data_IF_810167078928
#
_entry.id   IF_810167078928
#
_cell.length_a   1.000
_cell.length_b   1.000
_cell.length_c   1.000
_cell.angle_alpha   90.00
_cell.angle_beta   90.00
_cell.angle_gamma   90.00
#
_symmetry.space_group_name_H-M   'P 1'
#
loop_
_entity.id
_entity.type
_entity.pdbx_description
1 polymer ?
#
# COMPACT_ATOMS: atom_id res chain seq x y z
N UNK A 1 -27.24 -15.22 4.23
CA UNK A 1 -25.95 -14.81 3.74
C UNK A 1 -25.05 -13.75 3.64
N UNK A 2 -23.72 -13.77 4.06
CA UNK A 2 -22.63 -12.57 4.08
C UNK A 2 -22.69 -11.71 2.66
N UNK A 3 -23.00 -10.45 2.36
CA UNK A 3 -23.21 -9.81 0.95
C UNK A 3 -21.95 -8.64 0.83
N UNK A 4 -20.77 -9.28 0.43
CA UNK A 4 -19.76 -8.43 0.68
C UNK A 4 -20.45 -6.59 -0.36
N UNK A 5 -19.90 -5.77 0.83
CA UNK A 5 -21.01 -4.02 0.39
C UNK A 5 -19.53 -3.33 -0.19
N UNK A 6 -18.45 -3.59 0.71
CA UNK A 6 -16.83 -2.68 0.60
C UNK A 6 -16.02 -3.54 0.22
N UNK A 7 -15.13 -2.99 -0.41
CA UNK A 7 -13.43 -3.36 -0.97
C UNK A 7 -12.82 -2.13 -0.56
N UNK A 8 -11.87 -2.75 0.01
CA UNK A 8 -10.92 -1.38 0.41
C UNK A 8 -9.60 -2.34 -0.22
N UNK A 9 -8.60 -0.96 -0.37
CA UNK A 9 -7.59 -1.21 -1.18
C UNK A 9 -6.38 -0.89 -0.38
N UNK A 10 -5.45 -1.62 -0.54
CA UNK A 10 -4.02 -0.98 -0.49
C UNK A 10 -3.36 0.22 -1.86
N UNK A 11 -2.39 1.23 -1.89
CA UNK A 11 -2.16 2.08 -3.02
C UNK A 11 -0.77 1.00 -3.35
N UNK A 12 -0.04 1.03 -2.95
CA UNK A 12 1.38 0.97 -3.08
C UNK A 12 1.50 -0.37 -3.42
N UNK A 13 1.82 -1.04 -4.99
CA UNK A 13 2.12 -2.30 -5.54
C UNK A 13 0.49 -2.80 -5.63
N UNK A 14 -0.80 -2.51 -5.74
CA UNK A 14 -1.96 -2.82 -5.83
C UNK A 14 -2.78 -2.12 -6.34
N UNK A 15 -2.83 -0.77 -6.46
CA UNK A 15 -3.38 0.31 -7.29
C UNK A 15 -2.30 1.25 -8.40
N UNK A 16 -1.17 1.10 -8.05
CA UNK A 16 -0.19 2.22 -8.80
C UNK A 16 1.05 1.12 -8.72
N UNK A 17 1.83 1.42 -9.70
CA UNK A 17 3.54 0.87 -9.83
C UNK A 17 4.41 2.04 -9.15
N UNK A 18 5.23 1.04 -8.36
CA UNK A 18 6.15 1.56 -7.48
C UNK A 18 7.54 1.50 -7.96
N UNK A 19 7.97 0.96 -9.09
CA UNK A 19 9.25 -0.08 -9.73
C UNK A 19 9.96 1.43 -9.58
N UNK A 20 9.80 2.22 -10.83
CA UNK A 20 10.64 3.24 -10.64
C UNK A 20 11.12 3.87 -9.38
N UNK A 21 9.59 4.27 -8.23
CA UNK A 21 10.33 4.66 -6.73
C UNK A 21 10.82 3.90 -6.06
N UNK A 22 11.02 2.69 -6.11
CA UNK A 22 11.87 1.90 -5.95
C UNK A 22 13.38 1.65 -6.41
N UNK A 23 13.14 2.02 -7.75
CA UNK A 23 14.46 2.11 -8.09
C UNK A 23 15.66 3.58 -8.15
N UNK A 24 14.38 4.59 -7.89
CA UNK A 24 14.78 6.03 -7.86
C UNK A 24 15.69 6.02 -6.48
N UNK A 25 14.74 5.38 -5.15
CA UNK A 25 15.04 5.47 -3.91
C UNK A 25 16.75 4.42 -3.65
N UNK A 26 16.72 3.51 -4.32
CA UNK A 26 18.05 2.50 -4.06
C UNK A 26 19.04 3.34 -4.54
N UNK A 27 18.87 3.77 -5.94
CA UNK A 27 20.05 4.70 -6.20
C UNK A 27 20.52 5.44 -5.47
N UNK A 28 19.33 6.65 -4.89
CA UNK A 28 19.82 7.74 -3.85
C UNK A 28 20.32 7.04 -2.81
N UNK A 29 20.11 5.77 -2.28
CA UNK A 29 21.00 5.55 -0.82
C UNK A 29 22.18 4.55 -1.20
N UNK A 30 22.46 4.10 -2.57
CA UNK A 30 23.75 3.66 -3.02
C UNK A 30 24.81 5.11 -3.34
N UNK A 31 24.30 5.94 -3.36
CA UNK A 31 25.15 7.11 -4.43
C UNK A 31 26.18 7.15 -3.41
N UNK A 32 27.68 7.21 -3.72
CA UNK A 32 28.25 7.73 -3.09
C UNK A 32 29.58 6.72 -3.02
N UNK A 33 28.56 5.05 -2.30
CA UNK A 33 28.95 3.88 -2.27
C UNK A 33 29.80 3.14 -3.57
N UNK A 34 30.71 2.13 -2.70
CA UNK A 34 30.80 0.71 -3.30
C UNK A 34 29.63 -0.23 -3.75
N UNK A 35 28.47 -0.10 -3.59
CA UNK A 35 27.89 -1.00 -3.59
C UNK A 35 26.38 -1.16 -4.75
N UNK A 36 26.56 -2.00 -5.54
CA UNK A 36 25.73 -1.87 -6.98
C UNK A 36 24.34 -1.86 -6.95
N UNK A 37 23.60 -1.63 -7.55
CA UNK A 37 22.10 -1.48 -7.74
C UNK A 37 21.60 -3.43 -7.65
N UNK A 38 22.08 -4.33 -8.56
CA UNK A 38 21.74 -5.78 -8.35
C UNK A 38 22.27 -6.12 -6.91
N UNK A 39 23.15 -6.26 -6.75
CA UNK A 39 23.35 -6.68 -5.11
C UNK A 39 22.72 -5.81 -3.89
N UNK A 40 23.05 -4.63 -3.89
CA UNK A 40 21.49 -4.53 -2.97
C UNK A 40 20.16 -5.11 -3.33
N UNK A 41 19.87 -4.98 -4.71
CA UNK A 41 18.25 -5.97 -5.02
C UNK A 41 18.60 -7.39 -4.71
N UNK A 42 19.40 -7.94 -4.82
CA UNK A 42 19.84 -9.59 -4.74
C UNK A 42 19.48 -9.82 -3.30
N UNK A 43 20.11 -9.05 -2.39
CA UNK A 43 19.96 -9.07 -0.75
C UNK A 43 18.74 -8.79 -0.54
N UNK A 44 17.83 -7.75 -1.03
CA UNK A 44 16.67 -7.38 -0.67
C UNK A 44 15.51 -8.92 -0.76
N UNK A 45 15.72 -9.37 -2.33
CA UNK A 45 15.19 -10.21 -2.57
C UNK A 45 15.71 -11.47 -1.71
N UNK A 46 16.77 -12.02 -1.30
CA UNK A 46 17.16 -12.76 0.13
C UNK A 46 16.20 -12.87 0.82
N UNK A 47 16.42 -11.31 1.77
CA UNK A 47 15.61 -11.21 3.13
C UNK A 47 14.87 -11.43 3.24
N UNK A 48 13.75 -11.01 1.67
CA UNK A 48 12.26 -11.19 1.75
C UNK A 48 11.97 -12.64 1.60
N UNK A 49 12.37 -13.48 0.68
CA UNK A 49 12.58 -14.99 0.98
C UNK A 49 12.68 -15.47 2.39
N UNK A 50 13.25 -15.20 3.43
CA UNK A 50 13.54 -15.30 4.40
C UNK A 50 12.23 -14.68 5.63
N UNK A 51 11.32 -14.21 4.58
CA UNK A 51 10.23 -13.54 5.84
C UNK A 51 10.67 -12.08 6.24
N UNK A 52 11.24 -11.63 6.50
CA UNK A 52 12.15 -10.52 6.50
C UNK A 52 11.20 -9.39 5.94
N UNK A 53 11.32 -8.26 6.50
CA UNK A 53 11.42 -6.92 5.68
C UNK A 53 12.07 -6.69 5.00
N UNK A 54 12.46 -7.10 3.59
CA UNK A 54 13.82 -6.92 2.89
C UNK A 54 14.57 -5.83 2.77
N UNK A 55 13.71 -5.00 2.31
CA UNK A 55 14.15 -3.19 2.27
C UNK A 55 14.82 -2.83 3.43
N UNK A 56 14.01 -3.08 4.88
CA UNK A 56 14.83 -2.76 5.80
C UNK A 56 16.11 -3.41 6.49
N UNK A 57 16.38 -4.64 5.85
CA UNK A 57 17.40 -5.74 6.20
C UNK A 57 18.33 -5.53 5.32
N UNK A 58 18.09 -4.81 3.58
CA UNK A 58 19.04 -4.73 3.12
C UNK A 58 19.71 -3.80 3.79
N UNK A 59 18.85 -2.01 3.59
CA UNK A 59 19.74 -1.01 4.42
C UNK A 59 20.32 -1.75 5.69
N UNK A 60 19.72 -1.96 6.45
CA UNK A 60 20.59 -2.92 7.83
C UNK A 60 22.06 -3.20 7.47
N UNK A 61 21.86 -4.04 6.82
CA UNK A 61 23.58 -5.42 5.85
C UNK A 61 24.06 -4.18 5.31
N UNK A 62 23.90 -3.38 4.86
CA UNK A 62 24.85 -2.17 3.69
C UNK A 62 25.13 -1.17 4.89
N UNK A 63 24.71 -1.02 5.71
CA UNK A 63 24.99 -0.27 6.59
C UNK A 63 24.68 1.76 5.99
N UNK A 64 23.59 1.25 5.15
CA UNK A 64 22.77 2.83 4.54
C UNK A 64 21.85 3.68 5.32
N UNK A 65 21.94 4.74 4.47
CA UNK A 65 20.80 5.43 5.38
C UNK A 65 19.17 5.11 4.59
N UNK A 66 18.28 5.23 4.74
CA UNK A 66 17.36 5.80 4.32
C UNK A 66 16.90 6.79 3.84
N UNK A 67 16.75 7.27 2.26
CA UNK A 67 16.21 8.22 1.61
C UNK A 67 15.15 7.96 1.56
N UNK A 68 14.17 9.28 1.36
CA UNK A 68 13.06 10.10 0.87
C UNK A 68 12.46 8.82 -0.22
N UNK A 69 11.25 8.68 -0.04
CA UNK A 69 10.58 8.17 -0.75
C UNK A 69 10.07 9.03 -2.28
N UNK A 70 10.28 8.66 -3.33
CA UNK A 70 9.92 9.53 -4.58
C UNK A 70 8.47 9.27 -5.05
N UNK A 71 7.33 9.39 -4.60
CA UNK A 71 6.09 9.59 -4.79
C UNK A 71 5.20 10.26 -6.20
N UNK A 72 6.66 11.36 -6.40
CA UNK A 72 6.35 11.32 -7.97
C UNK A 72 6.42 10.22 -9.31
N UNK A 73 7.38 9.43 -8.76
CA UNK A 73 7.53 8.24 -9.69
C UNK A 73 6.52 6.74 -9.30
N UNK A 74 5.56 7.24 -8.87
CA UNK A 74 4.12 6.61 -8.93
C UNK A 74 3.48 6.43 -9.75
N UNK A 75 2.94 5.38 -10.49
CA UNK A 75 2.39 5.77 -11.56
C UNK A 75 0.71 4.77 -11.53
N UNK A 76 -0.38 4.59 -11.98
CA UNK A 76 -1.89 4.02 -11.71
C UNK A 76 -0.95 2.52 -12.95
N UNK A 77 -1.46 1.37 -12.15
CA UNK A 77 -1.35 0.37 -13.28
C UNK A 77 -2.59 0.70 -14.07
N UNK A 78 -2.53 0.27 -15.88
CA UNK A 78 -3.10 0.37 -16.94
C UNK A 78 -4.58 0.26 -16.58
N UNK A 79 -4.92 -1.05 -15.78
CA UNK A 79 -6.54 -1.01 -15.38
C UNK A 79 -6.71 -0.69 -14.84
N UNK A 80 -6.29 0.13 -13.75
CA UNK A 80 -6.75 0.33 -12.47
C UNK A 80 -8.02 1.23 -12.23
N UNK A 81 -7.82 2.17 -13.38
CA UNK A 81 -9.62 2.63 -13.17
C UNK A 81 -10.68 2.12 -13.90
N UNK A 82 -9.86 1.20 -15.05
CA UNK A 82 -11.38 0.55 -15.63
C UNK A 82 -11.87 -0.73 -14.83
N UNK A 83 -10.95 -1.50 -13.42
CA UNK A 83 -11.10 -2.17 -12.66
C UNK A 83 -12.39 -1.50 -11.59
N UNK A 84 -11.40 -0.38 -11.02
CA UNK A 84 -12.59 0.97 -9.97
C UNK A 84 -13.81 1.25 -10.37
N UNK A 85 -13.83 1.42 -11.80
CA UNK A 85 -15.37 1.69 -12.50
C UNK A 85 -16.31 0.15 -12.87
N UNK A 86 -15.64 -0.30 -12.68
CA UNK A 86 -16.49 -2.14 -13.30
C UNK A 86 -17.09 -1.99 -11.51
N UNK A 87 -16.21 -2.28 -10.56
CA UNK A 87 -16.51 -2.48 -9.36
C UNK A 87 -17.82 -1.62 -8.70
N UNK A 88 -17.83 -0.38 -9.00
CA UNK A 88 -18.39 0.67 -8.97
C UNK A 88 -19.87 0.86 -9.26
N UNK A 89 -19.31 0.53 -10.49
CA UNK A 89 -21.06 -0.11 -12.04
C UNK A 89 -21.92 -1.00 -11.11
N UNK A 90 -21.42 -1.85 -10.20
CA UNK A 90 -21.72 -3.51 -9.73
C UNK A 90 -22.45 -2.87 -8.74
N UNK A 91 -22.62 -1.60 -7.96
CA UNK A 91 -22.05 -1.39 -6.92
C UNK A 91 -22.29 -1.10 -5.57
N UNK A 92 -20.26 -2.18 -5.55
CA UNK A 92 -19.74 -2.04 -4.68
C UNK A 92 -19.43 -0.01 -4.08
N UNK A 93 -18.79 -0.27 -2.62
CA UNK A 93 -18.45 1.09 -2.23
C UNK A 93 -17.06 0.56 -1.96
N UNK A 94 -16.03 1.63 -2.47
CA UNK A 94 -14.58 1.62 -2.50
C UNK A 94 -14.07 2.58 -1.31
N UNK A 95 -12.90 2.29 -0.65
CA UNK A 95 -12.09 2.29 0.09
C UNK A 95 -10.64 2.25 0.20
N UNK A 96 -10.16 3.06 0.61
CA UNK A 96 -8.67 3.25 0.92
C UNK A 96 -8.21 2.61 2.50
N UNK A 97 -7.21 1.92 2.46
CA UNK A 97 -6.34 1.70 3.58
C UNK A 97 -5.21 0.82 3.40
N UNK A 98 -3.94 2.45 3.77
CA UNK A 98 -2.86 2.21 2.92
C UNK A 98 -1.61 3.01 3.89
N UNK A 99 -0.89 2.43 3.59
CA UNK A 99 0.51 2.97 4.58
C UNK A 99 0.85 3.92 3.47
N UNK A 100 0.65 5.60 4.04
CA UNK A 100 1.44 6.12 3.23
C UNK A 100 2.14 8.00 3.53
N UNK A 101 2.46 8.27 2.59
CA UNK A 101 3.07 9.80 2.91
C UNK A 101 1.92 10.73 2.99
N UNK A 102 1.85 12.16 3.29
CA UNK A 102 0.76 12.89 3.55
C UNK A 102 0.42 13.00 2.22
N UNK A 103 -0.88 13.47 1.71
CA UNK A 103 -0.81 13.64 0.44
C UNK A 103 -1.83 12.60 -0.18
N UNK A 104 -2.47 11.32 0.43
CA UNK A 104 -2.37 9.96 -0.08
C UNK A 104 -3.84 10.52 -1.11
N UNK A 105 -4.86 11.72 -0.65
CA UNK A 105 -6.23 11.90 -1.05
C UNK A 105 -5.26 12.60 -2.75
N UNK A 106 -4.55 13.27 -2.54
CA UNK A 106 -4.46 14.73 -3.31
C UNK A 106 -3.46 14.29 -4.52
N UNK A 107 -2.67 13.16 -4.34
CA UNK A 107 -1.81 11.77 -5.80
C UNK A 107 -3.39 11.07 -6.18
N UNK A 108 -4.40 10.59 -5.53
CA UNK A 108 -5.09 9.84 -5.97
C UNK A 108 -6.23 10.84 -6.98
N UNK A 109 -6.14 11.86 -6.58
CA UNK A 109 -7.08 12.79 -7.24
C UNK A 109 -6.13 13.48 -8.15
N UNK A 110 -5.57 13.76 -8.32
CA UNK A 110 -4.43 14.00 -9.23
C UNK A 110 -4.34 12.90 -10.37
N UNK A 111 -4.50 11.49 -10.10
CA UNK A 111 -4.67 10.20 -11.09
C UNK A 111 -6.30 10.03 -11.40
N UNK A 112 -7.02 10.61 -11.05
CA UNK A 112 -8.40 10.97 -11.38
C UNK A 112 -9.09 9.85 -11.04
N UNK A 113 -8.11 9.15 -9.73
CA UNK A 113 -9.02 7.77 -8.74
C UNK A 113 -9.82 8.00 -7.92
N UNK A 114 -9.52 9.25 -7.50
CA UNK A 114 -9.80 9.87 -6.34
C UNK A 114 -11.20 9.93 -6.27
N UNK A 115 -12.22 10.10 -6.91
CA UNK A 115 -13.55 9.94 -7.19
C UNK A 115 -14.35 8.76 -7.04
N UNK A 116 -13.29 7.49 -6.87
CA UNK A 116 -14.55 6.06 -6.46
C UNK A 116 -14.23 5.67 -5.15
N UNK A 117 -13.57 6.94 -4.72
CA UNK A 117 -13.20 6.66 -2.77
C UNK A 117 -13.93 6.96 -2.01
N UNK A 118 -15.08 6.22 -1.67
CA UNK A 118 -15.94 7.54 -0.50
C UNK A 118 -15.01 7.26 1.29
N UNK A 119 -14.57 6.68 1.23
CA UNK A 119 -13.31 6.61 2.09
C UNK A 119 -11.95 6.08 2.02
N UNK A 120 -11.06 7.09 2.89
CA UNK A 120 -9.98 7.12 2.70
C UNK A 120 -8.63 7.16 3.77
N UNK A 121 -8.13 6.06 4.31
CA UNK A 121 -8.00 6.07 5.71
C UNK A 121 -6.40 5.54 5.50
N UNK A 122 -5.30 6.56 5.52
CA UNK A 122 -4.29 6.51 5.20
C UNK A 122 -3.32 6.94 6.45
N UNK A 123 -2.31 6.06 6.86
CA UNK A 123 -1.91 6.32 7.98
C UNK A 123 -1.01 7.44 8.34
N UNK A 124 -0.46 8.58 7.39
CA UNK A 124 0.32 9.45 7.80
C UNK A 124 -0.75 10.76 8.65
N UNK A 125 -2.35 10.46 7.79
CA UNK A 125 -3.67 11.67 8.66
C UNK A 125 -3.95 10.80 9.40
N UNK A 126 -4.15 9.62 9.57
CA UNK A 126 -4.47 8.62 11.01
C UNK A 126 -3.62 8.48 12.39
N UNK A 127 -2.38 8.76 11.64
CA UNK A 127 -1.00 8.70 12.93
C UNK A 127 -0.99 6.72 13.42
N UNK A 128 -1.61 5.40 12.39
CA UNK A 128 -1.92 4.63 13.12
C UNK A 128 -1.38 3.87 11.15
N UNK A 129 -0.59 2.32 11.25
CA UNK A 129 0.12 2.25 10.31
C UNK A 129 -0.34 0.63 10.15
N UNK A 130 -0.78 0.37 8.85
CA UNK A 130 -1.03 -1.39 8.85
C UNK A 130 0.56 -1.76 9.50
N UNK A 131 0.30 -3.27 10.02
CA UNK A 131 -0.12 -4.19 10.22
C UNK A 131 -1.39 -3.44 11.78
N UNK A 132 -1.16 -2.83 12.37
CA UNK A 132 -1.65 -2.66 13.60
C UNK A 132 -3.53 -2.32 13.11
N UNK A 133 -4.60 -3.30 13.91
CA UNK A 133 -5.48 -3.31 13.54
C UNK A 133 -6.43 -2.24 13.43
N UNK A 134 -6.17 -1.28 14.07
CA UNK A 134 -6.68 -0.10 14.36
C UNK A 134 -6.86 0.88 12.76
N UNK A 135 -6.01 0.59 12.22
CA UNK A 135 -6.44 1.45 10.95
C UNK A 135 -7.28 0.77 10.33
N UNK A 136 -7.39 -0.54 10.07
CA UNK A 136 -8.74 -0.93 9.58
C UNK A 136 -10.13 -0.86 10.63
N UNK A 137 -10.27 -0.88 11.72
CA UNK A 137 -11.56 -0.33 12.83
C UNK A 137 -11.98 0.99 12.43
N UNK A 138 -11.05 1.74 12.08
CA UNK A 138 -11.23 3.22 11.84
C UNK A 138 -11.54 3.48 10.67
N UNK A 139 -11.23 2.69 9.77
CA UNK A 139 -11.91 2.70 8.12
C UNK A 139 -13.30 1.99 7.59
N UNK A 140 -13.04 1.33 8.55
CA UNK A 140 -14.69 0.09 8.47
C UNK A 140 -15.80 1.25 9.39
N UNK A 141 -15.62 1.97 10.70
CA UNK A 141 -16.01 2.43 11.30
C UNK A 141 -16.53 4.30 10.20
N UNK A 142 -15.38 4.83 10.09
CA UNK A 142 -15.43 5.58 8.98
C UNK A 142 -16.92 5.48 7.83
N UNK A 143 -16.63 3.85 7.27
CA UNK A 143 -17.68 3.38 6.29
C UNK A 143 -18.75 2.86 6.86
N UNK A 144 -19.09 2.74 7.98
CA UNK A 144 -20.38 2.44 8.70
C UNK A 144 -20.56 1.39 8.05
N UNK A 145 -19.35 0.56 8.16
CA UNK A 145 -19.67 -1.03 7.59
C UNK A 145 -19.28 -2.62 8.44
N UNK A 146 -19.66 -3.27 8.74
CA UNK A 146 -19.41 -4.50 9.48
C UNK A 146 -18.08 -4.97 8.65
N UNK A 147 -17.22 -6.05 9.60
CA UNK A 147 -16.24 -6.39 8.62
C UNK A 147 -16.37 -7.48 8.13
N UNK A 148 -17.92 -7.92 8.10
CA UNK A 148 -18.41 -9.39 7.82
C UNK A 148 -18.84 -9.19 6.02
N UNK A 149 -18.77 -7.64 5.87
CA UNK A 149 -19.13 -7.04 4.61
C UNK A 149 -18.03 -6.50 3.83
N UNK A 150 -17.12 -6.53 4.21
CA UNK A 150 -15.82 -5.85 3.78
C UNK A 150 -15.11 -6.61 3.32
N UNK A 151 -13.91 -6.75 2.33
CA UNK A 151 -12.87 -7.26 1.82
C UNK A 151 -12.01 -6.52 1.96
N UNK A 152 -10.14 -6.83 1.80
CA UNK A 152 -9.28 -6.38 2.05
C UNK A 152 -8.51 -6.55 0.62
N UNK A 153 -8.06 -5.65 -0.50
CA UNK A 153 -7.16 -6.31 -1.11
C UNK A 153 -6.04 -5.50 -1.30
N UNK A 154 -4.66 -6.25 -1.38
CA UNK A 154 -3.56 -5.88 -1.39
C UNK A 154 -2.38 -6.75 -1.41
N UNK A 155 -1.00 -6.09 -1.95
CA UNK A 155 -0.16 -7.30 -2.12
C UNK A 155 0.85 -7.93 -1.15
N UNK A 156 0.52 -7.43 0.23
CA UNK A 156 1.32 -7.86 1.14
C UNK A 156 0.28 -8.83 2.30
N UNK A 157 0.54 -10.28 2.45
CA UNK A 157 -0.05 -11.17 3.51
C UNK A 157 0.24 -10.73 5.12
N UNK A 158 1.37 -9.57 5.44
CA UNK A 158 2.03 -9.48 6.92
C UNK A 158 1.00 -8.41 6.92
N UNK A 159 0.59 -6.82 6.02
CA UNK A 159 0.62 -5.84 6.31
C UNK A 159 -1.14 -5.11 6.10
N UNK A 160 -1.31 -6.38 4.82
CA UNK A 160 -3.44 -6.13 4.35
C UNK A 160 -4.03 -7.71 4.71
N UNK A 161 -3.40 -8.53 4.59
CA UNK A 161 -4.12 -9.98 4.27
C UNK A 161 -4.80 -10.23 5.90
N UNK A 162 -3.09 -10.51 6.74
CA UNK A 162 -3.70 -11.25 7.86
C UNK A 162 -4.06 -10.21 8.89
N UNK A 163 -3.91 -8.95 9.27
CA UNK A 163 -4.39 -8.20 10.09
C UNK A 163 -5.89 -8.39 9.79
N UNK A 164 -6.31 -7.65 8.55
CA UNK A 164 -7.62 -7.67 7.39
C UNK A 164 -8.23 -8.95 8.29
N UNK A 165 -8.18 -10.26 7.99
CA UNK A 165 -8.87 -11.16 8.08
C UNK A 165 -8.82 -11.88 10.13
N UNK A 166 -8.09 -10.81 10.72
CA UNK A 166 -7.66 -10.83 12.00
C UNK A 166 -9.81 -10.26 12.82
N UNK A 167 -10.12 -9.62 11.85
CA UNK A 167 -11.17 -8.82 12.75
C UNK A 167 -12.44 -9.76 12.39
N UNK A 168 -12.55 -10.74 11.35
CA UNK A 168 -13.91 -11.56 10.89
C UNK A 168 -13.97 -12.50 12.30
N UNK A 169 -13.17 -12.69 12.94
CA UNK A 169 -13.17 -13.86 14.42
C UNK A 169 -13.94 -12.86 15.70
#
# INVERSE_FOLDING_TARGET
MKTIRWIFFDIGSTLVDEEEAYHHRIRDMIRGTLITFEQFSEKRVQYAKEGYNGDQKAIEYFGLNKTPWHSEDEVPFDDCEETLRTLSDKGYQLGIIANQNPGAKDRLDAWGLGRYFSVIASSAELGISKPDKEIFRLALAMADCRPENAVMVGDRLDNDIRPANAHVR
#
